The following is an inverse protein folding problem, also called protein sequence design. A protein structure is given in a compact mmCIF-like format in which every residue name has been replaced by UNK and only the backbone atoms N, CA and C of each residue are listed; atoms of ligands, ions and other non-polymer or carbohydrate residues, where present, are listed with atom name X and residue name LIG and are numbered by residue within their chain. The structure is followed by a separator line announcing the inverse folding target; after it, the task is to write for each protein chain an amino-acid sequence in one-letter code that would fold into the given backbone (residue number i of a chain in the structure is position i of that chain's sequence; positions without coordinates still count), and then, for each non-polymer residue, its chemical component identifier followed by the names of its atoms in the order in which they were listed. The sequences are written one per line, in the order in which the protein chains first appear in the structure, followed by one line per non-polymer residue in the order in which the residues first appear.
data_IF_255793750197
#
_entry.id   IF_255793750197
#
_cell.length_a   1.000
_cell.length_b   1.000
_cell.length_c   1.000
_cell.angle_alpha   90.00
_cell.angle_beta   90.00
_cell.angle_gamma   90.00
#
_symmetry.space_group_name_H-M   'P 1'
#
loop_
_entity.id
_entity.type
_entity.pdbx_description
1 polymer ?
#
# COMPACT_ATOMS: atom_id res chain seq x y z
N UNK A 1 31.14 -51.35 -35.81
CA UNK A 1 30.39 -50.83 -36.06
C UNK A 1 29.71 -49.74 -36.05
N UNK A 2 30.23 -48.28 -34.72
CA UNK A 2 30.52 -47.04 -35.59
C UNK A 2 29.20 -46.66 -35.82
N UNK A 3 28.50 -45.54 -34.93
CA UNK A 3 29.36 -44.55 -33.71
C UNK A 3 28.42 -43.60 -32.90
N UNK A 4 28.75 -43.05 -32.15
CA UNK A 4 28.23 -41.97 -31.13
C UNK A 4 29.71 -40.98 -30.96
N UNK A 5 28.91 -39.89 -32.34
CA UNK A 5 29.68 -39.10 -32.48
C UNK A 5 28.46 -37.76 -32.09
N UNK A 6 28.48 -36.64 -30.86
CA UNK A 6 28.55 -35.48 -31.02
C UNK A 6 28.32 -35.33 -29.08
N UNK A 7 28.72 -35.75 -28.51
CA UNK A 7 28.94 -34.38 -27.26
C UNK A 7 29.93 -33.87 -26.85
N UNK A 8 29.43 -32.58 -26.78
CA UNK A 8 30.81 -31.77 -26.97
C UNK A 8 31.64 -31.92 -25.41
N UNK A 9 32.46 -31.27 -25.65
CA UNK A 9 33.48 -31.64 -24.10
C UNK A 9 32.69 -29.99 -23.61
N UNK A 10 32.71 -30.47 -22.39
CA UNK A 10 32.80 -28.72 -21.68
C UNK A 10 33.97 -28.42 -21.23
N UNK A 11 34.32 -27.16 -21.61
CA UNK A 11 35.43 -25.96 -21.43
C UNK A 11 36.00 -26.60 -20.03
N UNK A 12 37.65 -26.32 -19.87
CA UNK A 12 38.18 -26.97 -18.84
C UNK A 12 38.84 -25.39 -18.52
N UNK A 13 38.63 -25.20 -17.14
CA UNK A 13 39.35 -23.80 -16.07
C UNK A 13 39.93 -24.12 -15.33
N UNK A 14 41.29 -24.36 -15.66
CA UNK A 14 41.70 -24.30 -14.62
C UNK A 14 42.92 -22.79 -14.07
N UNK A 15 42.62 -22.74 -13.14
CA UNK A 15 43.51 -21.20 -12.30
C UNK A 15 45.12 -21.31 -12.07
N UNK A 16 45.94 -20.12 -12.82
CA UNK A 16 46.78 -20.01 -11.65
C UNK A 16 46.46 -19.17 -11.11
N UNK A 17 47.67 -19.78 -9.52
CA UNK A 17 48.10 -18.64 -8.42
C UNK A 17 49.16 -17.66 -8.80
N UNK A 18 49.35 -16.90 -7.82
CA UNK A 18 49.35 -16.08 -8.13
C UNK A 18 50.86 -15.49 -8.44
N UNK A 19 51.73 -14.21 -8.89
CA UNK A 19 52.86 -13.70 -9.21
C UNK A 19 52.96 -11.96 -8.69
N UNK A 20 53.25 -11.98 -7.27
CA UNK A 20 53.17 -10.48 -6.52
C UNK A 20 54.17 -9.16 -7.73
N UNK A 21 53.32 -8.20 -7.81
CA UNK A 21 54.11 -6.81 -7.51
C UNK A 21 53.25 -5.71 -6.89
N UNK A 22 54.34 -4.99 -6.17
CA UNK A 22 53.74 -4.25 -5.07
C UNK A 22 53.17 -2.73 -5.76
N UNK A 23 51.96 -2.22 -5.12
CA UNK A 23 51.39 -0.94 -4.40
C UNK A 23 51.03 0.12 -4.97
N UNK A 24 49.90 -0.05 -4.96
CA UNK A 24 49.11 1.43 -4.52
C UNK A 24 47.83 1.09 -3.70
N UNK A 25 47.83 2.13 -3.03
CA UNK A 25 47.09 1.52 -1.78
C UNK A 25 45.34 2.21 -2.46
N UNK A 26 44.32 1.25 -1.74
CA UNK A 26 42.38 1.64 -1.34
C UNK A 26 41.96 2.71 -2.35
N UNK A 27 40.73 2.46 -2.65
CA UNK A 27 39.17 2.60 -1.83
C UNK A 27 38.62 1.61 -2.98
N UNK A 28 38.21 0.79 -2.89
CA UNK A 28 36.45 0.06 -2.59
C UNK A 28 35.63 0.98 -2.45
N UNK A 29 34.92 1.35 -4.23
CA UNK A 29 33.76 2.41 -3.82
C UNK A 29 32.34 0.80 -4.52
N UNK A 30 31.93 0.12 -3.21
CA UNK A 30 30.97 -0.33 -3.06
C UNK A 30 29.44 0.66 -3.43
N UNK A 31 28.64 0.32 -4.37
CA UNK A 31 27.50 0.91 -4.53
C UNK A 31 27.04 0.23 -3.08
N UNK A 32 26.49 1.75 -2.17
CA UNK A 32 25.79 1.47 -0.93
C UNK A 32 24.17 2.14 -0.93
N UNK A 33 23.71 1.81 -1.39
CA UNK A 33 21.66 1.88 -0.92
C UNK A 33 21.82 3.13 0.00
N UNK A 34 20.88 4.00 -0.76
CA UNK A 34 20.49 5.63 -0.20
C UNK A 34 19.72 4.64 0.67
N UNK A 35 19.84 4.35 2.30
CA UNK A 35 18.98 4.29 3.24
C UNK A 35 19.79 5.07 4.45
N UNK A 36 19.64 6.36 4.34
CA UNK A 36 20.01 7.50 5.54
C UNK A 36 19.20 7.09 6.74
N UNK A 37 19.17 6.25 7.24
CA UNK A 37 18.79 5.53 8.86
C UNK A 37 20.11 4.92 9.26
N UNK A 38 20.58 5.48 9.90
CA UNK A 38 21.65 4.89 10.44
C UNK A 38 21.50 3.38 10.98
N UNK A 39 21.99 2.73 10.76
CA UNK A 39 22.35 1.37 10.65
C UNK A 39 22.26 0.73 12.34
N UNK A 40 22.36 1.91 13.33
CA UNK A 40 23.12 1.86 14.77
C UNK A 40 21.66 2.98 15.64
N UNK A 41 20.92 3.42 15.47
CA UNK A 41 19.98 3.64 16.10
C UNK A 41 18.49 2.97 16.44
N UNK A 42 18.14 2.26 17.86
CA UNK A 42 16.98 1.56 17.92
C UNK A 42 15.79 2.39 18.33
N UNK A 43 15.44 3.95 17.89
CA UNK A 43 14.16 4.59 18.17
C UNK A 43 13.56 5.39 17.28
N UNK A 44 12.44 4.97 16.47
CA UNK A 44 11.91 5.91 15.56
C UNK A 44 11.62 7.15 16.25
N UNK A 45 10.99 7.89 15.61
CA UNK A 45 10.21 9.31 16.46
C UNK A 45 9.84 9.44 14.49
N UNK A 46 8.62 9.54 14.93
CA UNK A 46 8.27 10.61 13.79
C UNK A 46 7.67 12.06 13.55
N UNK A 47 7.91 12.54 12.83
CA UNK A 47 7.68 13.90 12.39
C UNK A 47 6.73 14.36 12.06
N UNK A 48 6.02 15.53 11.94
CA UNK A 48 4.77 16.47 12.30
C UNK A 48 4.36 16.03 10.52
N UNK A 49 4.94 15.70 9.95
CA UNK A 49 4.81 15.36 8.15
C UNK A 49 4.38 14.03 8.03
N UNK A 50 4.68 12.99 9.00
CA UNK A 50 5.01 11.71 9.21
C UNK A 50 5.49 10.77 8.68
N UNK A 51 6.82 11.63 8.60
CA UNK A 51 8.21 10.82 8.20
C UNK A 51 9.00 9.86 9.08
N UNK A 52 9.53 9.08 9.30
CA UNK A 52 10.68 8.49 10.34
C UNK A 52 11.68 8.85 10.33
N UNK A 53 12.60 9.23 11.57
CA UNK A 53 13.54 9.03 11.88
C UNK A 53 14.70 8.77 13.02
N UNK A 54 15.90 8.75 12.91
CA UNK A 54 16.53 8.13 14.88
C UNK A 54 16.41 9.47 15.27
N UNK A 55 16.25 9.40 16.73
CA UNK A 55 16.22 9.99 18.13
C UNK A 55 17.33 10.95 17.81
N UNK A 56 18.63 10.21 17.51
CA UNK A 56 19.75 11.41 17.54
C UNK A 56 20.22 11.70 16.15
N UNK A 57 19.29 11.42 15.39
CA UNK A 57 19.69 12.00 13.49
C UNK A 57 18.58 13.16 13.82
N UNK A 58 17.73 13.27 14.69
CA UNK A 58 16.81 14.28 14.78
C UNK A 58 17.54 15.38 15.43
N UNK A 59 18.18 15.08 17.07
CA UNK A 59 19.07 15.91 17.72
C UNK A 59 19.96 16.52 16.80
N UNK A 60 20.97 15.78 15.86
CA UNK A 60 22.55 16.37 15.61
C UNK A 60 21.92 17.20 13.93
N UNK A 61 20.64 17.04 13.60
CA UNK A 61 20.20 18.05 12.28
C UNK A 61 19.53 19.42 13.13
N UNK A 62 19.08 19.46 14.32
CA UNK A 62 18.51 20.62 14.64
C UNK A 62 19.15 21.36 15.55
N UNK A 63 20.26 20.75 16.31
CA UNK A 63 21.43 21.50 16.29
C UNK A 63 22.41 22.36 15.59
N UNK A 64 21.77 22.24 14.17
CA UNK A 64 23.03 22.73 12.88
C UNK A 64 21.92 24.44 12.47
N UNK A 65 20.82 24.50 13.02
CA UNK A 65 19.86 25.62 12.63
C UNK A 65 20.51 26.92 13.42
N UNK A 66 20.50 27.66 12.66
CA UNK A 66 21.10 29.00 13.69
C UNK A 66 19.70 29.78 13.83
N UNK A 67 19.68 30.82 14.47
CA UNK A 67 19.10 31.23 15.50
C UNK A 67 17.25 31.47 15.41
N UNK A 68 16.66 31.13 14.57
CA UNK A 68 15.66 31.71 14.43
C UNK A 68 14.64 30.47 14.50
N UNK A 69 14.82 29.46 15.59
CA UNK A 69 13.69 28.36 16.17
C UNK A 69 13.27 27.55 15.29
N UNK A 70 13.37 27.47 13.90
CA UNK A 70 12.29 26.74 13.15
C UNK A 70 12.71 25.62 12.13
N UNK A 71 13.17 24.40 13.12
CA UNK A 71 13.27 23.34 11.96
C UNK A 71 12.39 22.53 10.93
N UNK A 72 13.64 22.43 9.95
CA UNK A 72 12.56 21.83 8.52
C UNK A 72 12.65 20.60 8.41
N UNK A 73 11.65 19.41 7.66
CA UNK A 73 11.90 18.03 7.85
C UNK A 73 13.07 18.19 6.80
N UNK A 74 14.33 17.10 6.87
CA UNK A 74 15.18 16.99 5.88
C UNK A 74 14.73 16.19 4.66
N UNK A 75 13.81 15.34 4.64
CA UNK A 75 12.85 14.34 3.92
C UNK A 75 11.84 15.03 2.82
N UNK A 76 11.38 16.02 3.35
CA UNK A 76 10.22 16.90 2.66
C UNK A 76 10.25 18.39 2.69
N UNK A 77 10.98 18.89 3.52
CA UNK A 77 11.09 20.41 3.42
C UNK A 77 10.32 21.11 4.31
N UNK A 78 9.28 20.57 4.85
CA UNK A 78 7.45 20.98 5.18
C UNK A 78 8.28 22.10 6.44
N UNK A 79 8.06 23.43 6.93
CA UNK A 79 8.19 24.13 7.57
C UNK A 79 6.60 24.11 8.27
N UNK A 80 6.79 23.93 9.59
CA UNK A 80 5.45 23.91 10.32
C UNK A 80 5.21 25.48 9.98
N UNK A 81 3.69 25.63 9.22
CA UNK A 81 3.00 26.97 9.70
C UNK A 81 1.76 27.05 10.72
N UNK A 82 1.45 27.26 12.09
CA UNK A 82 0.50 27.70 12.13
C UNK A 82 -0.18 28.68 11.67
N UNK A 83 -1.52 28.23 10.88
CA UNK A 83 -1.92 29.39 10.68
C UNK A 83 -3.59 29.05 10.61
N UNK A 84 -4.08 30.49 11.39
CA UNK A 84 -5.34 30.47 11.90
C UNK A 84 -6.39 30.90 11.29
N UNK A 85 -7.53 30.03 11.84
CA UNK A 85 -9.02 30.92 11.90
C UNK A 85 -9.60 31.35 10.19
N UNK A 86 -10.72 29.70 10.11
CA UNK A 86 -12.02 30.30 9.18
C UNK A 86 -12.80 29.75 9.19
N UNK A 87 -13.64 30.24 10.36
CA UNK A 87 -15.39 29.55 10.55
C UNK A 87 -15.80 29.20 9.52
N UNK A 88 -16.50 28.15 9.30
CA UNK A 88 -17.91 28.25 8.40
C UNK A 88 -19.12 27.30 9.63
N UNK A 89 -20.03 28.27 9.42
CA UNK A 89 -20.96 27.45 10.54
C UNK A 89 -21.65 25.98 10.15
N UNK A 90 -21.87 25.40 10.86
CA UNK A 90 -23.37 24.52 11.01
C UNK A 90 -23.13 23.82 12.33
N UNK A 91 -24.32 23.96 13.05
CA UNK A 91 -24.18 23.79 14.58
C UNK A 91 -25.36 22.49 14.71
N UNK A 92 -24.95 21.09 14.85
CA UNK A 92 -25.74 20.56 15.75
C UNK A 92 -25.37 20.01 16.97
N UNK A 93 -26.23 20.35 17.89
CA UNK A 93 -26.22 20.34 19.25
C UNK A 93 -25.26 19.27 19.87
N UNK A 94 -24.01 18.94 20.11
CA UNK A 94 -23.29 18.03 20.98
C UNK A 94 -22.37 18.14 21.89
N UNK A 95 -22.77 17.33 22.83
CA UNK A 95 -21.72 18.05 24.37
C UNK A 95 -20.49 18.13 24.33
N UNK A 96 -20.21 18.96 25.09
CA UNK A 96 -18.50 19.11 24.89
C UNK A 96 -17.06 18.33 24.35
N UNK A 97 -17.92 17.30 24.74
CA UNK A 97 -17.02 15.44 24.79
C UNK A 97 -16.98 15.20 23.43
N UNK A 98 -18.15 15.53 23.09
CA UNK A 98 -18.14 14.98 21.17
C UNK A 98 -17.72 16.34 20.17
N UNK A 99 -17.71 17.36 20.71
CA UNK A 99 -16.72 18.43 20.00
C UNK A 99 -15.42 18.55 20.02
N UNK A 100 -15.04 17.78 21.07
CA UNK A 100 -13.26 17.39 20.81
C UNK A 100 -12.99 16.00 20.57
N UNK A 101 -13.85 15.83 20.27
CA UNK A 101 -13.52 13.92 19.46
C UNK A 101 -14.05 14.17 18.03
N UNK A 102 -14.95 14.99 17.53
CA UNK A 102 -14.94 15.42 16.24
C UNK A 102 -13.51 16.03 15.67
N UNK A 103 -12.74 16.85 16.65
CA UNK A 103 -11.47 17.29 16.40
C UNK A 103 -10.60 16.92 16.08
N UNK A 104 -10.44 15.58 16.52
CA UNK A 104 -9.34 14.18 16.68
C UNK A 104 -9.81 13.66 15.40
N UNK A 105 -10.83 13.57 14.73
CA UNK A 105 -11.33 13.04 13.59
C UNK A 105 -11.10 13.65 12.35
N UNK A 106 -11.11 14.79 12.38
CA UNK A 106 -10.37 15.81 11.48
C UNK A 106 -8.71 15.56 11.36
N UNK A 107 -8.22 15.81 12.45
CA UNK A 107 -6.79 15.64 12.52
C UNK A 107 -6.34 14.44 11.66
N UNK A 108 -7.24 13.35 12.03
CA UNK A 108 -6.72 12.46 11.25
C UNK A 108 -7.03 12.20 10.13
N UNK A 109 -7.75 12.38 9.46
CA UNK A 109 -8.71 12.46 8.50
C UNK A 109 -7.79 13.85 7.17
N UNK A 110 -7.09 14.71 7.97
CA UNK A 110 -6.07 15.50 7.18
C UNK A 110 -4.78 14.94 7.20
N UNK A 111 -4.16 14.42 8.26
CA UNK A 111 -2.77 13.08 8.15
C UNK A 111 -3.59 12.18 6.94
N UNK A 112 -4.18 11.41 7.03
CA UNK A 112 -4.18 10.57 5.72
C UNK A 112 -4.47 10.81 4.26
N UNK A 113 -5.11 12.03 4.75
CA UNK A 113 -5.00 13.05 3.03
C UNK A 113 -3.68 13.24 2.58
N UNK A 114 -2.96 13.90 3.70
CA UNK A 114 -1.49 14.27 3.70
C UNK A 114 -0.77 13.10 3.01
N UNK A 115 -1.05 12.13 3.61
CA UNK A 115 -0.47 10.57 3.16
C UNK A 115 -0.70 9.91 2.20
N UNK A 116 -2.11 10.34 1.31
CA UNK A 116 -2.23 9.71 0.54
C UNK A 116 -2.45 10.99 -0.75
N UNK A 117 -2.21 12.10 -0.33
CA UNK A 117 -2.40 12.78 -1.61
C UNK A 117 -1.68 12.60 -2.83
N UNK A 118 -0.02 12.23 -2.55
CA UNK A 118 0.69 12.80 -3.05
C UNK A 118 1.44 11.31 -3.59
N UNK A 119 2.12 10.95 -4.87
CA UNK A 119 2.66 9.58 -5.14
C UNK A 119 4.15 10.01 -5.56
N UNK A 120 5.65 9.35 -5.88
CA UNK A 120 6.12 9.50 -6.20
C UNK A 120 6.64 8.85 -7.18
N UNK A 121 6.84 9.69 -8.84
CA UNK A 121 7.05 9.25 -9.74
C UNK A 121 8.58 9.15 -9.84
N UNK A 122 8.96 8.48 -10.80
CA UNK A 122 10.45 7.95 -10.63
C UNK A 122 11.22 9.37 -11.97
N UNK A 123 10.60 10.59 -11.82
CA UNK A 123 11.26 11.77 -12.60
C UNK A 123 12.22 11.69 -12.24
N UNK A 124 13.45 12.53 -13.25
CA UNK A 124 14.34 13.24 -13.14
C UNK A 124 15.11 13.29 -11.71
N UNK A 125 14.05 13.89 -11.38
CA UNK A 125 14.26 15.13 -9.50
C UNK A 125 14.17 14.26 -8.96
N UNK A 126 14.94 13.68 -7.79
CA UNK A 126 14.59 13.35 -6.69
C UNK A 126 13.90 13.86 -5.48
N UNK A 127 12.65 13.23 -5.03
CA UNK A 127 11.59 13.90 -4.67
C UNK A 127 10.24 14.81 -5.04
N UNK A 128 10.53 14.27 -6.51
CA UNK A 128 9.12 15.29 -7.02
C UNK A 128 7.94 14.31 -6.47
N UNK A 129 6.79 14.81 -6.02
CA UNK A 129 5.82 14.07 -6.09
C UNK A 129 4.96 14.78 -6.49
N UNK A 130 3.70 13.88 -7.19
CA UNK A 130 3.01 13.93 -7.94
C UNK A 130 1.75 14.00 -7.19
N UNK A 131 0.71 14.65 -7.69
CA UNK A 131 -0.87 14.75 -7.27
C UNK A 131 -1.95 13.33 -7.86
N UNK A 132 -1.85 12.61 -6.76
CA UNK A 132 -2.30 10.95 -7.14
C UNK A 132 -3.61 11.20 -7.92
N UNK A 133 -4.65 12.60 -7.79
CA UNK A 133 -6.07 12.71 -8.45
C UNK A 133 -5.48 13.00 -10.09
N UNK A 134 -4.09 13.72 -10.00
CA UNK A 134 -3.73 14.25 -11.46
C UNK A 134 -3.71 12.96 -12.71
N UNK A 135 -3.03 12.36 -12.16
CA UNK A 135 -2.65 10.78 -12.92
C UNK A 135 -3.48 9.44 -12.53
N UNK A 136 -4.34 9.54 -11.75
CA UNK A 136 -4.74 8.45 -11.53
C UNK A 136 -5.74 8.21 -12.41
N UNK A 137 -6.10 6.48 -12.92
CA UNK A 137 -6.97 6.27 -13.81
C UNK A 137 -7.78 5.32 -12.61
N UNK A 138 -8.57 4.79 -13.67
CA UNK A 138 -9.42 4.10 -12.76
C UNK A 138 -9.55 2.59 -13.04
N UNK A 139 -9.26 1.91 -12.28
CA UNK A 139 -8.38 0.24 -12.52
C UNK A 139 -9.82 -0.65 -12.45
N UNK A 140 -9.39 -1.31 -13.38
CA UNK A 140 -10.25 -2.90 -14.02
C UNK A 140 -10.56 -3.79 -12.93
N UNK A 141 -11.53 -3.59 -11.61
CA UNK A 141 -11.61 -4.67 -11.00
C UNK A 141 -12.92 -5.48 -11.01
N UNK A 142 -12.53 -6.90 -11.29
CA UNK A 142 -13.72 -8.00 -10.83
C UNK A 142 -13.99 -8.48 -9.65
N UNK A 143 -15.40 -9.52 -9.33
CA UNK A 143 -14.83 -10.00 -8.84
C UNK A 143 -14.19 -11.22 -9.07
N UNK A 144 -13.32 -12.23 -7.51
CA UNK A 144 -12.77 -13.28 -7.92
C UNK A 144 -13.56 -14.61 -7.87
N UNK A 145 -12.81 -15.82 -8.87
CA UNK A 145 -13.28 -16.83 -8.35
C UNK A 145 -12.31 -17.99 -7.77
N UNK A 146 -12.29 -17.81 -7.22
CA UNK A 146 -12.28 -19.13 -5.82
C UNK A 146 -11.04 -20.75 -6.30
N UNK A 147 -11.21 -20.66 -7.87
CA UNK A 147 -11.20 -21.85 -8.49
C UNK A 147 -9.72 -21.98 -8.77
N UNK A 148 -9.29 -21.07 -9.55
CA UNK A 148 -8.11 -20.88 -10.65
C UNK A 148 -6.68 -20.61 -9.98
N UNK A 149 -6.86 -20.88 -7.95
CA UNK A 149 -5.35 -20.18 -7.98
C UNK A 149 -4.58 -21.00 -7.55
N UNK A 150 -4.41 -22.43 -8.58
CA UNK A 150 -2.98 -22.99 -8.86
C UNK A 150 -1.63 -23.13 -10.28
N UNK A 151 -1.67 -22.45 -10.68
CA UNK A 151 -1.23 -21.88 -11.82
C UNK A 151 0.12 -20.96 -11.39
N UNK A 152 1.09 -21.60 -11.54
CA UNK A 152 2.66 -20.78 -10.43
C UNK A 152 3.06 -19.80 -11.59
N UNK A 153 2.53 -18.62 -12.54
CA UNK A 153 2.83 -18.31 -13.14
C UNK A 153 1.93 -17.24 -13.57
N UNK A 154 2.73 -16.09 -12.92
CA UNK A 154 2.02 -14.31 -13.53
C UNK A 154 1.63 -14.24 -14.90
N UNK A 155 2.86 -14.89 -15.72
CA UNK A 155 2.57 -14.74 -17.18
C UNK A 155 1.68 -15.83 -17.71
N UNK A 156 0.79 -16.36 -17.07
CA UNK A 156 0.41 -17.07 -17.64
C UNK A 156 -1.48 -16.55 -17.35
N UNK A 157 -1.13 -15.91 -16.20
CA UNK A 157 -2.38 -15.07 -15.44
C UNK A 157 -2.93 -14.37 -16.95
N UNK A 158 -1.93 -13.52 -17.05
CA UNK A 158 -1.71 -12.12 -17.61
C UNK A 158 -2.35 -12.43 -19.58
N UNK A 159 -1.89 -13.84 -19.61
CA UNK A 159 -1.75 -14.18 -21.00
C UNK A 159 -3.70 -15.14 -21.43
N UNK A 160 -4.44 -15.52 -20.19
CA UNK A 160 -5.28 -16.14 -20.23
C UNK A 160 -6.37 -15.17 -19.93
N UNK A 161 -6.07 -14.16 -18.86
CA UNK A 161 -6.77 -13.34 -19.09
C UNK A 161 -7.22 -11.99 -20.18
N UNK A 162 -5.81 -12.26 -21.25
CA UNK A 162 -6.21 -11.54 -22.59
C UNK A 162 -7.32 -12.48 -23.50
N UNK A 163 -6.69 -14.01 -23.37
CA UNK A 163 -7.72 -14.91 -24.32
C UNK A 163 -9.27 -15.24 -24.13
N UNK A 164 -9.78 -15.20 -22.75
CA UNK A 164 -10.90 -15.81 -22.11
C UNK A 164 -11.81 -14.39 -21.87
N UNK A 165 -12.66 -13.85 -22.69
CA UNK A 165 -13.43 -12.50 -23.05
C UNK A 165 -15.34 -13.33 -22.63
N UNK A 166 -15.08 -14.54 -21.96
CA UNK A 166 -16.19 -15.22 -21.45
C UNK A 166 -16.43 -15.51 -19.94
N UNK A 167 -15.98 -15.13 -19.56
CA UNK A 167 -15.77 -15.49 -18.10
C UNK A 167 -15.94 -14.89 -16.90
N UNK A 168 -16.08 -13.24 -17.41
CA UNK A 168 -15.51 -12.16 -16.27
C UNK A 168 -16.94 -11.97 -15.17
N UNK A 169 -16.73 -11.86 -13.92
CA UNK A 169 -17.58 -11.49 -13.30
C UNK A 169 -17.91 -9.78 -13.44
N UNK A 170 -18.90 -9.29 -13.17
CA UNK A 170 -19.41 -7.87 -13.20
C UNK A 170 -18.24 -6.87 -12.81
N UNK A 171 -18.00 -5.55 -13.40
CA UNK A 171 -16.81 -4.71 -12.93
C UNK A 171 -17.33 -4.40 -11.89
N UNK A 172 -16.55 -3.94 -10.97
CA UNK A 172 -16.91 -3.95 -9.38
C UNK A 172 -16.11 -2.29 -9.08
N UNK A 173 -16.89 -1.32 -8.61
CA UNK A 173 -16.08 0.07 -8.87
C UNK A 173 -15.20 0.17 -7.20
N UNK A 174 -14.43 0.40 -7.02
CA UNK A 174 -13.33 0.59 -5.80
C UNK A 174 -14.06 1.22 -4.52
N UNK A 175 -14.81 1.92 -4.49
CA UNK A 175 -16.12 2.75 -3.60
C UNK A 175 -16.85 0.94 -3.22
N UNK A 176 -17.35 0.56 -4.10
CA UNK A 176 -18.05 -0.48 -4.05
C UNK A 176 -17.55 -1.53 -3.44
N UNK A 177 -16.73 -2.01 -3.16
CA UNK A 177 -16.24 -3.02 -2.85
C UNK A 177 -16.67 -3.80 -1.26
N UNK A 178 -17.75 -2.86 -0.55
CA UNK A 178 -18.04 -3.50 0.44
C UNK A 178 -19.56 -3.75 0.23
N UNK A 179 -19.96 -3.78 -0.67
CA UNK A 179 -21.59 -3.68 -1.09
C UNK A 179 -21.59 -4.92 -1.81
N UNK A 180 -22.47 -5.37 -1.08
CA UNK A 180 -22.88 -7.31 -2.00
C UNK A 180 -23.57 -6.79 -3.24
N UNK A 181 -23.07 -7.53 -3.76
CA UNK A 181 -23.60 -7.58 -5.16
C UNK A 181 -25.41 -8.57 -5.14
N UNK A 182 -26.46 -8.07 -6.49
CA UNK A 182 -27.56 -8.39 -6.04
C UNK A 182 -27.78 -9.90 -6.06
N UNK A 183 -26.85 -11.07 -6.07
CA UNK A 183 -27.12 -12.24 -6.18
C UNK A 183 -26.37 -12.97 -4.78
N UNK A 184 -25.56 -12.09 -4.10
CA UNK A 184 -25.14 -12.36 -2.65
C UNK A 184 -25.67 -12.02 -1.75
N UNK A 185 -26.13 -13.24 -0.88
CA UNK A 185 -26.72 -12.65 0.81
C UNK A 185 -25.95 -13.05 1.81
N UNK A 186 -25.84 -11.54 2.39
CA UNK A 186 -25.08 -11.56 3.70
C UNK A 186 -24.22 -9.91 3.90
N UNK A 187 -23.76 -9.93 4.86
CA UNK A 187 -23.05 -8.37 4.78
C UNK A 187 -21.49 -8.95 4.87
N UNK A 188 -20.44 -8.17 3.48
CA UNK A 188 -19.40 -8.59 3.61
C UNK A 188 -18.52 -7.75 4.38
N UNK A 189 -17.89 -8.49 5.51
CA UNK A 189 -16.67 -8.41 6.17
C UNK A 189 -15.42 -8.13 6.10
N UNK A 190 -14.71 -8.80 5.35
CA UNK A 190 -13.51 -9.14 4.66
C UNK A 190 -13.48 -9.40 2.97
N UNK A 191 -12.31 -8.39 2.34
CA UNK A 191 -12.22 -8.36 1.39
C UNK A 191 -10.95 -8.49 0.99
N UNK A 192 -10.69 -9.49 -0.03
CA UNK A 192 -9.22 -9.89 -0.03
C UNK A 192 -9.10 -9.64 -1.71
N UNK A 193 -8.36 -8.36 -2.16
CA UNK A 193 -8.17 -7.98 -3.04
C UNK A 193 -7.03 -8.59 -4.00
N UNK A 194 -7.01 -9.76 -4.77
CA UNK A 194 -5.62 -9.76 -5.66
C UNK A 194 -5.43 -9.19 -6.98
N UNK A 195 -4.41 -9.57 -6.92
CA UNK A 195 -3.57 -8.95 -8.68
C UNK A 195 -2.48 -9.10 -8.93
N UNK A 196 -1.61 -9.10 -9.83
CA UNK A 196 -0.46 -9.66 -10.39
C UNK A 196 0.64 -8.29 -9.65
N UNK A 197 1.85 -8.41 -9.89
CA UNK A 197 2.66 -7.36 -9.36
C UNK A 197 2.67 -6.17 -10.34
N UNK A 198 2.63 -4.72 -9.83
CA UNK A 198 2.42 -3.59 -10.64
C UNK A 198 0.92 -3.54 -11.50
N UNK A 199 -0.25 -4.50 -10.73
CA UNK A 199 -1.41 -4.07 -11.44
C UNK A 199 -2.23 -3.25 -10.69
N UNK A 200 -1.71 -2.16 -9.78
CA UNK A 200 -2.20 -0.70 -9.40
C UNK A 200 -2.91 -1.47 -7.72
N UNK A 201 -2.92 -2.75 -6.96
CA UNK A 201 -3.59 -2.54 -5.60
C UNK A 201 -3.40 -2.06 -5.06
N UNK A 202 -2.26 -1.51 -4.44
CA UNK A 202 -1.89 0.10 -3.55
C UNK A 202 -2.14 1.08 -4.30
N UNK A 203 -2.26 1.48 -5.44
CA UNK A 203 -2.99 2.52 -6.30
C UNK A 203 -4.39 2.79 -5.63
N UNK A 204 -5.09 1.50 -5.76
CA UNK A 204 -6.43 1.29 -5.24
C UNK A 204 -6.89 1.77 -4.03
N UNK A 205 -6.15 1.16 -3.41
CA UNK A 205 -5.91 1.77 -1.90
C UNK A 205 -5.56 3.22 -1.26
N UNK A 206 -4.78 3.73 -1.89
CA UNK A 206 -4.45 5.20 -1.64
C UNK A 206 -5.19 5.70 -2.34
N UNK A 207 -5.82 5.73 -3.43
CA UNK A 207 -7.18 6.49 -3.99
C UNK A 207 -8.48 6.71 -3.59
N UNK A 208 -8.76 4.95 -2.86
CA UNK A 208 -9.86 4.95 -1.85
C UNK A 208 -9.78 5.78 -0.63
N UNK A 209 -8.38 5.49 0.05
CA UNK A 209 -8.26 6.03 0.77
C UNK A 209 -8.35 8.00 1.28
N UNK A 210 -8.02 8.37 0.07
CA UNK A 210 -7.93 9.83 -0.43
C UNK A 210 -9.36 10.21 -0.54
N UNK A 211 -10.16 9.49 -1.32
CA UNK A 211 -11.55 10.23 -1.74
C UNK A 211 -12.84 10.00 -0.28
N UNK A 212 -12.01 8.85 0.78
CA UNK A 212 -12.61 8.97 1.67
C UNK A 212 -12.15 10.21 2.86
N UNK A 213 -11.04 10.39 2.76
CA UNK A 213 -10.21 11.97 3.12
C UNK A 213 -10.65 12.70 2.77
N UNK A 214 -11.22 13.21 1.51
CA UNK A 214 -11.50 14.55 1.09
C UNK A 214 -13.01 14.46 1.13
N UNK A 215 -13.66 13.53 1.36
CA UNK A 215 -15.21 13.30 1.87
C UNK A 215 -16.18 13.07 0.92
N UNK A 216 -15.54 12.66 -0.12
CA UNK A 216 -16.18 12.13 -1.39
C UNK A 216 -16.98 11.24 -1.81
N UNK A 217 -16.19 9.60 -0.54
CA UNK A 217 -16.96 8.45 -1.07
C UNK A 217 -16.87 7.79 0.04
N UNK A 218 -17.69 7.02 0.86
CA UNK A 218 -17.41 6.03 1.78
C UNK A 218 -17.75 6.74 3.06
N UNK A 219 -18.24 7.77 3.16
CA UNK A 219 -18.56 8.37 4.47
C UNK A 219 -19.44 8.00 4.97
N UNK A 220 -20.32 6.88 5.04
CA UNK A 220 -20.54 5.76 6.16
C UNK A 220 -19.75 4.84 6.61
N UNK A 221 -18.38 5.03 6.87
CA UNK A 221 -17.42 4.45 7.32
C UNK A 221 -16.78 5.94 8.37
N UNK A 222 -16.71 5.53 9.11
CA UNK A 222 -16.75 6.32 10.80
C UNK A 222 -14.84 7.03 10.52
N UNK A 223 -14.34 6.02 10.31
CA UNK A 223 -12.70 6.22 10.29
C UNK A 223 -12.12 4.97 8.85
N UNK A 224 -11.52 5.51 8.73
CA UNK A 224 -10.14 4.68 7.59
C UNK A 224 -8.78 3.88 8.33
N UNK A 225 -8.36 3.05 8.17
CA UNK A 225 -7.22 2.64 9.19
C UNK A 225 -6.21 1.96 7.66
N UNK A 226 -5.74 2.58 7.04
CA UNK A 226 -4.49 2.11 6.41
C UNK A 226 -2.93 1.84 6.96
N UNK A 227 -2.99 0.20 6.96
CA UNK A 227 -1.49 0.14 7.87
C UNK A 227 -1.17 -1.01 6.43
N UNK A 228 0.23 -0.81 6.27
CA UNK A 228 0.61 -1.88 5.13
C UNK A 228 1.65 -2.95 6.05
N UNK A 229 1.90 -3.70 5.01
CA UNK A 229 2.78 -4.94 5.58
C UNK A 229 4.06 -4.74 6.01
N UNK A 230 4.27 -3.86 5.40
CA UNK A 230 6.10 -3.42 5.40
C UNK A 230 5.88 -2.61 6.80
N UNK A 231 4.87 -1.71 6.98
CA UNK A 231 5.21 -1.15 8.50
C UNK A 231 5.08 -2.04 9.45
N UNK A 232 3.82 -2.95 9.65
CA UNK A 232 3.21 -3.99 10.34
C UNK A 232 4.71 -4.70 11.34
N UNK A 233 5.50 -4.85 10.01
CA UNK A 233 6.67 -5.59 10.48
C UNK A 233 8.05 -5.25 11.09
N UNK A 234 7.78 -3.49 11.10
CA UNK A 234 8.78 -3.33 11.97
C UNK A 234 8.46 -2.74 13.70
N UNK A 235 7.39 -3.40 13.90
CA UNK A 235 7.11 -3.81 15.40
C UNK A 235 6.39 -5.19 15.32
N UNK A 236 7.03 -6.30 14.54
CA UNK A 236 6.37 -7.83 14.64
C UNK A 236 7.00 -8.17 15.93
N UNK A 237 7.98 -8.13 16.90
CA UNK A 237 8.63 -8.53 17.91
C UNK A 237 8.25 -7.81 19.17
N UNK A 238 7.12 -6.83 19.36
CA UNK A 238 6.74 -6.14 20.45
C UNK A 238 5.22 -6.66 20.39
N UNK A 239 4.74 -6.30 21.68
CA UNK A 239 3.09 -6.42 21.97
C UNK A 239 2.33 -5.37 22.13
N UNK A 240 1.63 -5.25 21.70
CA UNK A 240 0.06 -4.21 21.09
C UNK A 240 -0.84 -4.95 21.70
N UNK A 241 -1.85 -3.74 22.63
CA UNK A 241 -3.07 -4.25 22.29
C UNK A 241 -3.53 -3.01 20.80
N UNK A 242 -4.34 -3.46 20.43
CA UNK A 242 -5.26 -2.56 19.35
C UNK A 242 -5.19 -1.07 19.30
N UNK A 243 -5.51 -1.05 20.45
CA UNK A 243 -5.41 1.02 21.04
C UNK A 243 -3.86 1.35 20.85
N UNK A 244 -3.59 0.22 21.39
CA UNK A 244 -2.02 0.76 21.37
C UNK A 244 -0.95 0.53 20.11
N UNK A 245 -1.33 -0.27 18.64
CA UNK A 245 -1.22 -0.06 17.75
C UNK A 245 -1.72 0.74 16.81
N UNK A 246 -2.82 1.09 17.35
CA UNK A 246 -3.20 2.04 16.75
C UNK A 246 -2.31 3.84 16.51
N UNK A 247 -2.20 3.88 17.98
CA UNK A 247 -1.42 5.26 18.92
C UNK A 247 -0.35 4.90 18.18
N UNK A 248 0.52 4.22 17.61
CA UNK A 248 2.02 3.75 17.38
C UNK A 248 2.03 4.48 15.95
N UNK A 249 0.69 4.26 14.78
CA UNK A 249 0.26 4.39 13.39
C UNK A 249 0.09 5.81 13.21
N UNK A 250 -1.07 6.27 14.40
CA UNK A 250 -1.86 7.53 14.21
C UNK A 250 -1.84 8.01 15.59
N UNK A 251 -0.98 9.14 15.92
CA UNK A 251 -0.83 9.61 17.04
C UNK A 251 -2.34 10.36 17.31
N UNK A 252 -2.82 10.76 16.43
CA UNK A 252 -4.40 11.41 16.86
C UNK A 252 -5.09 10.37 18.25
N UNK A 253 -4.63 9.02 17.50
CA UNK A 253 -5.58 8.06 18.37
C UNK A 253 -5.31 8.10 20.56
N UNK A 254 -4.08 8.68 20.46
CA UNK A 254 -3.85 9.59 22.56
C UNK A 254 -4.99 9.32 22.53
N UNK A 255 -5.82 10.74 21.73
CA UNK A 255 -6.88 10.97 22.50
C UNK A 255 -8.13 10.80 22.42
N UNK A 256 -8.01 9.64 21.83
CA UNK A 256 -9.36 8.22 21.48
C UNK A 256 -9.91 7.20 22.96
N UNK A 257 -10.63 7.45 23.40
CA UNK A 257 -11.00 6.47 24.07
C UNK A 257 -10.78 4.80 23.40
N UNK A 258 -10.87 3.84 24.50
CA UNK A 258 -10.79 2.80 24.05
C UNK A 258 -12.65 2.29 23.51
N UNK A 259 -13.48 3.02 24.53
CA UNK A 259 -14.75 2.59 23.78
C UNK A 259 -15.68 2.80 22.50
N UNK A 260 -14.85 4.08 21.97
CA UNK A 260 -15.10 4.28 21.03
C UNK A 260 -14.92 3.48 19.84
N UNK A 261 -13.95 2.81 19.80
CA UNK A 261 -13.58 2.14 18.73
C UNK A 261 -14.18 0.79 18.48
N UNK A 262 -15.41 0.01 19.74
CA UNK A 262 -15.77 -0.93 19.76
C UNK A 262 -17.48 -0.12 19.04
N UNK A 263 -17.66 0.82 19.15
CA UNK A 263 -18.92 2.14 18.25
C UNK A 263 -19.09 2.11 16.71
N UNK A 264 -17.51 2.35 16.55
CA UNK A 264 -17.39 3.06 15.43
C UNK A 264 -17.69 1.95 14.24
N UNK A 265 -17.66 2.57 12.85
CA UNK A 265 -17.86 1.32 11.52
C UNK A 265 -16.56 2.09 11.09
N UNK A 266 -15.39 1.21 11.81
CA UNK A 266 -14.51 1.02 11.16
C UNK A 266 -14.35 0.25 10.12
N UNK A 267 -13.02 0.75 9.00
CA UNK A 267 -12.48 0.49 8.30
C UNK A 267 -10.83 -0.23 7.78
N UNK A 268 -10.33 -1.31 8.52
CA UNK A 268 -9.14 -1.57 8.48
C UNK A 268 -8.61 -1.57 6.84
N UNK A 269 -7.65 -1.27 6.06
CA UNK A 269 -7.00 -1.57 4.96
C UNK A 269 -5.73 -2.54 5.45
N UNK A 270 -5.33 -3.67 5.41
CA UNK A 270 -3.89 -4.03 5.07
C UNK A 270 -3.65 -4.28 3.83
N UNK A 271 -2.54 -3.32 3.23
CA UNK A 271 -1.89 -2.92 1.96
C UNK A 271 -0.51 -4.11 2.75
N UNK A 272 -0.16 -5.25 0.78
CA UNK A 272 0.80 -5.60 0.92
C UNK A 272 1.22 -7.14 1.16
N UNK A 273 0.24 -7.90 1.74
CA UNK A 273 0.00 -9.30 2.52
C UNK A 273 1.29 -9.74 1.77
N UNK A 274 1.42 -9.90 0.65
CA UNK A 274 2.49 -10.76 0.03
C UNK A 274 3.81 -10.20 0.30
N UNK A 275 4.25 -9.07 1.71
CA UNK A 275 5.44 -8.32 1.69
C UNK A 275 5.51 -8.82 3.46
N UNK A 276 4.22 -9.29 3.89
CA UNK A 276 3.89 -9.48 5.31
C UNK A 276 5.53 -10.75 5.81
N UNK A 277 5.88 -10.84 6.93
CA UNK A 277 6.68 -11.14 7.57
C UNK A 277 6.12 -11.93 9.21
N UNK A 278 4.95 -11.66 8.96
CA UNK A 278 3.97 -12.23 10.63
C UNK A 278 2.88 -13.50 9.88
N UNK A 279 3.32 -14.43 10.88
CA UNK A 279 2.80 -15.60 10.95
C UNK A 279 1.39 -15.89 11.09
N UNK A 280 0.39 -15.65 10.43
CA UNK A 280 -0.67 -15.77 10.69
C UNK A 280 -0.93 -16.75 10.70
N UNK A 281 -1.46 -17.15 12.25
CA UNK A 281 -1.76 -18.77 12.69
C UNK A 281 -3.27 -18.47 12.87
N UNK A 282 -4.59 -18.75 12.02
CA UNK A 282 -6.01 -18.79 12.36
C UNK A 282 -6.00 -20.18 12.95
N UNK A 283 -5.58 -21.17 12.91
CA UNK A 283 -6.02 -22.36 13.77
C UNK A 283 -5.63 -22.33 15.37
N UNK A 284 -5.21 -21.36 15.50
CA UNK A 284 -4.61 -21.56 17.07
C UNK A 284 -5.83 -20.32 17.84
N UNK A 285 -6.05 -21.20 18.67
CA UNK A 285 -7.09 -20.88 19.99
C UNK A 285 -6.68 -19.49 21.00
N UNK A 286 -5.90 -19.21 20.73
CA UNK A 286 -5.08 -17.94 21.15
C UNK A 286 -5.29 -15.97 20.71
N UNK A 287 -6.89 -16.54 20.65
CA UNK A 287 -7.40 -15.09 20.02
C UNK A 287 -7.91 -13.76 20.88
N UNK A 288 -8.03 -12.69 20.77
CA UNK A 288 -8.28 -11.73 21.31
C UNK A 288 -9.62 -10.97 20.53
N UNK A 289 -10.54 -11.02 22.41
CA UNK A 289 -11.53 -9.74 22.27
C UNK A 289 -12.02 -8.24 22.00
N UNK A 290 -10.93 -7.96 22.84
CA UNK A 290 -10.81 -6.87 23.47
C UNK A 290 -9.94 -5.85 22.78
N UNK A 291 -10.20 -4.58 22.75
CA UNK A 291 -9.23 -3.52 22.18
C UNK A 291 -7.74 -3.26 23.06
N UNK A 292 -7.85 -3.18 24.16
CA UNK A 292 -7.07 -3.21 25.49
C UNK A 292 -5.90 -4.30 25.72
N UNK A 293 -6.57 -5.17 25.17
CA UNK A 293 -5.69 -6.71 25.69
C UNK A 293 -4.69 -6.58 24.66
N UNK A 294 -3.23 -6.68 25.63
CA UNK A 294 -2.32 -6.89 24.68
C UNK A 294 -2.02 -8.16 24.02
N UNK A 295 -1.18 -8.21 23.14
CA UNK A 295 -1.20 -9.44 22.33
C UNK A 295 0.41 -9.61 21.14
N UNK A 296 0.43 -10.03 20.34
CA UNK A 296 1.21 -9.91 20.06
C UNK A 296 0.84 -9.09 18.38
N UNK A 297 1.86 -8.92 17.31
CA UNK A 297 0.52 -8.11 16.09
C UNK A 297 -0.06 -9.25 15.33
N UNK A 298 0.42 -10.71 15.36
CA UNK A 298 -0.35 -11.59 14.11
C UNK A 298 -1.53 -11.99 15.25
N UNK A 299 -1.31 -12.13 16.65
CA UNK A 299 -2.63 -12.30 16.74
C UNK A 299 -3.81 -11.30 16.72
N UNK A 300 -3.05 -9.82 17.14
CA UNK A 300 -4.51 -9.11 16.69
C UNK A 300 -4.88 -9.06 15.07
N UNK A 301 -3.88 -9.04 14.39
CA UNK A 301 -4.69 -9.00 13.17
C UNK A 301 -5.50 -10.55 12.76
N UNK A 302 -4.97 -11.89 13.17
CA UNK A 302 -5.80 -12.94 12.96
C UNK A 302 -6.93 -12.63 13.78
N UNK A 303 -7.04 -12.31 15.00
CA UNK A 303 -8.40 -11.87 15.61
C UNK A 303 -9.33 -10.88 15.08
N UNK A 304 -8.78 -9.55 14.44
CA UNK A 304 -9.54 -8.65 14.00
C UNK A 304 -10.23 -9.54 12.42
N UNK A 305 -9.33 -10.53 12.14
CA UNK A 305 -9.50 -10.93 10.37
C UNK A 305 -10.64 -12.21 11.06
N UNK A 306 -10.61 -12.62 11.93
CA UNK A 306 -11.51 -13.76 11.95
C UNK A 306 -13.24 -13.02 12.86
N UNK A 307 -13.05 -12.30 13.02
CA UNK A 307 -13.82 -11.07 13.95
C UNK A 307 -14.27 -11.07 15.49
N UNK A 308 -13.06 -12.10 16.08
CA UNK A 308 -13.39 -11.71 17.49
C UNK A 308 -12.73 -10.46 18.31
N UNK A 309 -11.84 -9.91 17.39
CA UNK A 309 -11.83 -8.60 17.69
C UNK A 309 -12.82 -7.59 16.76
N UNK A 310 -13.05 -6.32 17.40
CA UNK A 310 -13.90 -5.53 16.76
C UNK A 310 -15.00 -6.17 15.02
N UNK A 311 -16.00 -7.03 15.80
CA UNK A 311 -16.82 -7.79 15.52
C UNK A 311 -17.43 -6.76 13.94
N UNK A 312 -17.98 -5.86 14.12
CA UNK A 312 -18.36 -4.94 12.83
C UNK A 312 -17.45 -4.20 12.18
N UNK A 313 -15.84 -4.18 12.22
CA UNK A 313 -15.07 -3.36 11.67
C UNK A 313 -15.03 -4.30 10.60
N UNK A 314 -15.30 -3.41 9.73
CA UNK A 314 -14.55 -3.90 7.87
C UNK A 314 -12.92 -4.17 7.39
N UNK A 315 -12.58 -5.32 6.59
CA UNK A 315 -11.46 -5.32 6.81
C UNK A 315 -11.22 -5.47 5.18
N UNK A 316 -10.12 -5.10 4.49
CA UNK A 316 -9.52 -4.69 3.30
C UNK A 316 -7.95 -5.07 3.22
N UNK A 317 -7.81 -6.38 2.16
CA UNK A 317 -6.70 -6.79 2.59
C UNK A 317 -5.88 -6.83 0.94
N UNK A 318 -5.06 -6.28 0.72
CA UNK A 318 -4.83 -6.34 -0.81
C UNK A 318 -3.26 -7.76 -0.90
N UNK A 319 -3.37 -8.69 -1.65
CA UNK A 319 -2.28 -9.46 -1.97
C UNK A 319 -1.78 -9.85 -3.69
N UNK A 320 -0.59 -10.12 -3.55
CA UNK A 320 -0.65 -10.91 -4.61
C UNK A 320 -1.46 -12.63 -4.64
N UNK A 321 -1.70 -13.16 -5.49
CA UNK A 321 -2.03 -14.57 -5.59
C UNK A 321 -1.34 -15.34 -4.93
N UNK A 322 0.15 -15.47 -4.96
CA UNK A 322 1.12 -16.38 -3.76
C UNK A 322 0.75 -16.59 -3.04
N UNK A 323 0.36 -15.23 -1.99
CA UNK A 323 0.66 -15.18 -0.39
C UNK A 323 -1.19 -14.72 -0.07
N UNK A 324 -2.04 -14.81 -1.31
CA UNK A 324 -3.75 -15.13 -1.27
C UNK A 324 -4.01 -15.95 0.40
N UNK A 325 -3.16 -16.80 -0.64
CA UNK A 325 -3.44 -18.67 0.53
C UNK A 325 -2.83 -18.62 1.90
N UNK A 326 -2.48 -17.19 2.67
CA UNK A 326 -2.35 -16.99 4.18
C UNK A 326 -3.93 -16.73 4.66
N UNK A 327 -4.55 -16.14 4.20
CA UNK A 327 -5.90 -15.82 4.44
C UNK A 327 -7.10 -16.96 4.23
N UNK A 328 -7.76 -17.81 4.82
CA UNK A 328 -8.43 -18.85 4.77
C UNK A 328 -9.59 -18.26 4.34
N UNK A 329 -9.98 -19.02 2.76
CA UNK A 329 -11.53 -18.78 2.51
C UNK A 329 -12.49 -18.97 3.10
N UNK A 330 -12.28 -19.47 4.54
CA UNK A 330 -13.94 -19.13 5.59
C UNK A 330 -13.85 -17.95 5.80
N UNK A 331 -12.68 -16.70 6.09
CA UNK A 331 -12.69 -15.71 6.88
C UNK A 331 -13.10 -14.29 5.84
N UNK A 332 -12.85 -14.95 4.19
CA UNK A 332 -13.35 -13.78 2.95
C UNK A 332 -14.51 -13.60 2.87
N UNK A 333 -15.56 -12.68 2.93
CA UNK A 333 -16.69 -12.76 2.72
C UNK A 333 -16.91 -11.61 1.07
N UNK A 334 -15.80 -12.12 0.57
CA UNK A 334 -15.67 -11.70 -1.09
C UNK A 334 -14.10 -11.52 -1.69
N UNK A 335 -13.86 -11.86 -2.54
CA UNK A 335 -13.14 -12.46 -3.24
C UNK A 335 -13.00 -11.11 -4.32
N UNK A 336 -11.74 -10.20 -4.87
CA UNK A 336 -11.74 -9.64 -5.63
C UNK A 336 -10.44 -9.71 -6.52
N UNK A 337 -10.18 -8.90 -8.41
CA UNK A 337 -9.12 -8.75 -8.49
C UNK A 337 -8.72 -7.80 -9.01
N UNK A 338 -7.60 -7.12 -8.88
CA UNK A 338 -7.47 -5.82 -10.20
C UNK A 338 -6.67 -6.17 -10.90
N UNK A 339 -7.24 -6.10 -12.28
CA UNK A 339 -6.42 -6.47 -13.95
C UNK A 339 -5.73 -5.70 -14.20
N UNK A 340 -5.65 -4.42 -13.59
CA UNK A 340 -5.14 -3.02 -14.00
C UNK A 340 -5.85 -2.58 -15.35
N UNK A 341 -5.60 -1.99 -16.72
CA UNK A 341 -6.53 -1.15 -17.80
C UNK A 341 -6.90 -1.74 -18.51
N UNK A 342 -8.16 -1.54 -18.58
CA UNK A 342 -8.57 -1.70 -19.73
C UNK A 342 -8.12 -1.21 -20.80
N UNK A 343 -8.54 -1.42 -22.56
CA UNK A 343 -8.23 -0.23 -23.48
C UNK A 343 -8.75 0.97 -23.74
N UNK A 344 -9.84 1.45 -22.92
CA UNK A 344 -10.48 2.82 -22.83
C UNK A 344 -9.36 3.55 -21.60
N UNK A 345 -8.94 2.70 -20.58
CA UNK A 345 -8.34 2.92 -19.01
C UNK A 345 -6.90 2.84 -19.79
N UNK A 346 -6.09 2.27 -20.63
CA UNK A 346 -4.55 2.55 -21.25
C UNK A 346 -4.60 3.68 -21.69
N UNK A 347 -5.50 4.14 -22.98
CA UNK A 347 -5.60 5.39 -23.31
C UNK A 347 -5.90 6.73 -22.48
N UNK A 348 -7.05 7.02 -21.27
CA UNK A 348 -7.07 7.81 -20.70
C UNK A 348 -5.67 8.24 -19.96
N UNK A 349 -4.76 7.08 -19.68
CA UNK A 349 -3.98 6.93 -18.92
C UNK A 349 -2.90 7.92 -19.57
N UNK A 350 -2.72 7.18 -20.64
CA UNK A 350 -2.28 8.38 -21.67
C UNK A 350 -2.21 9.75 -22.13
N UNK A 351 -3.70 9.91 -22.23
CA UNK A 351 -3.71 11.27 -22.37
C UNK A 351 -3.54 12.49 -20.94
N UNK A 352 -4.05 11.44 -19.92
CA UNK A 352 -3.52 12.27 -18.23
C UNK A 352 -2.03 12.58 -18.86
N UNK A 353 -1.24 11.60 -19.03
CA UNK A 353 0.11 11.39 -18.84
C UNK A 353 1.14 12.63 -20.10
N UNK A 354 0.84 12.85 -21.09
CA UNK A 354 0.88 13.74 -22.35
C UNK A 354 0.74 15.00 -22.35
N UNK A 355 1.01 16.06 -21.60
CA UNK A 355 0.12 17.40 -22.32
C UNK A 355 -0.01 17.18 -23.36
N UNK A 356 0.35 16.99 -24.45
CA UNK A 356 0.60 16.97 -25.91
C UNK A 356 -0.39 16.23 -26.54
N UNK A 357 -1.29 16.59 -27.07
CA UNK A 357 -2.27 15.49 -27.54
C UNK A 357 -1.97 14.98 -28.90
N UNK A 358 -0.94 15.18 -29.63
CA UNK A 358 -0.24 14.71 -30.71
C UNK A 358 0.93 13.69 -30.31
N UNK A 359 1.26 13.86 -29.37
CA UNK A 359 2.67 12.71 -28.61
C UNK A 359 1.75 11.39 -28.10
N UNK A 360 0.56 12.05 -27.00
CA UNK A 360 -0.29 11.03 -26.80
C UNK A 360 -1.25 10.20 -27.80
N UNK A 361 -1.57 10.57 -29.00
CA UNK A 361 -2.31 10.07 -29.83
C UNK A 361 -0.90 8.93 -30.50
N UNK A 362 -0.05 9.54 -31.13
CA UNK A 362 1.14 8.51 -31.33
C UNK A 362 1.09 7.31 -30.59
N UNK A 363 1.56 8.02 -29.21
CA UNK A 363 1.84 7.07 -28.22
C UNK A 363 0.58 5.68 -28.46
N UNK A 364 -0.71 6.24 -28.19
CA UNK A 364 -2.09 5.08 -28.07
C UNK A 364 -1.82 4.46 -29.78
N UNK A 365 -1.31 4.95 -30.56
CA UNK A 365 -1.33 3.94 -32.17
C UNK A 365 -0.46 3.10 -31.77
N UNK A 366 0.73 3.45 -31.77
CA UNK A 366 1.62 2.71 -31.24
C UNK A 366 1.54 1.48 -30.35
N UNK A 367 0.86 1.84 -29.37
CA UNK A 367 0.14 0.46 -28.41
C UNK A 367 -0.80 -0.10 -29.24
N UNK A 368 -1.83 0.41 -30.21
CA UNK A 368 -2.34 -0.74 -30.55
C UNK A 368 -2.10 -1.28 -31.99
N UNK A 369 -0.83 -0.33 -32.46
CA UNK A 369 -0.43 -1.43 -33.71
C UNK A 369 0.53 -2.30 -33.41
N UNK A 370 1.07 -2.53 -32.34
CA UNK A 370 1.55 -3.73 -31.61
C UNK A 370 1.29 -4.26 -30.44
N UNK A 371 1.02 -5.83 -30.98
CA UNK A 371 0.01 -6.66 -29.95
C UNK A 371 0.97 -7.13 -28.20
N UNK A 372 2.40 -6.85 -28.64
CA UNK A 372 2.81 -7.35 -27.34
C UNK A 372 2.72 -6.03 -26.47
N UNK A 373 3.05 -4.72 -26.98
CA UNK A 373 2.67 -3.78 -26.09
C UNK A 373 1.02 -2.95 -25.60
N UNK A 374 0.37 -4.12 -26.18
CA UNK A 374 -1.08 -3.86 -26.00
C UNK A 374 -1.28 -4.73 -24.80
N UNK A 375 -0.50 -5.73 -24.93
CA UNK A 375 -0.73 -6.86 -23.58
C UNK A 375 -0.04 -6.06 -22.09
N UNK A 376 1.17 -5.98 -22.74
CA UNK A 376 2.05 -5.38 -21.49
C UNK A 376 1.46 -4.48 -20.69
N UNK A 377 1.17 -3.37 -21.44
CA UNK A 377 0.20 -1.88 -20.93
C UNK A 377 -0.80 -2.28 -20.33
N UNK A 378 -1.65 -3.52 -20.27
CA UNK A 378 -2.43 -3.56 -19.19
C UNK A 378 -2.01 -3.16 -17.86
N UNK A 379 -1.03 -3.55 -17.66
CA UNK A 379 -0.31 -3.49 -16.07
C UNK A 379 -0.08 -2.23 -16.26
N UNK A 380 -0.43 -1.55 -15.41
CA UNK A 380 -0.12 -0.02 -14.96
C UNK A 380 1.42 0.21 -14.61
N UNK A 381 2.00 -0.51 -14.00
CA UNK A 381 3.25 0.28 -13.77
C UNK A 381 4.39 -0.34 -15.24
N UNK A 382 3.73 -1.08 -16.38
CA UNK A 382 4.70 -0.49 -17.62
C UNK A 382 4.51 0.36 -18.04
N UNK A 383 3.27 0.72 -18.05
CA UNK A 383 2.57 2.27 -18.28
C UNK A 383 3.42 3.59 -17.90
N UNK A 384 3.69 3.13 -17.00
CA UNK A 384 4.46 4.54 -16.22
C UNK A 384 5.69 4.01 -16.08
N UNK A 385 6.15 2.93 -16.76
CA UNK A 385 7.74 2.81 -17.36
C UNK A 385 8.07 3.98 -18.14
N UNK A 386 6.89 3.76 -18.87
CA UNK A 386 7.23 3.67 -20.32
C UNK A 386 7.16 5.57 -20.27
N UNK A 387 6.33 6.00 -20.01
CA UNK A 387 5.40 7.46 -19.90
C UNK A 387 6.86 8.62 -19.14
#
# INVERSE_FOLDING_TARGET
VKSGWSMGKPPDFSEPGPSDTKGRKRSAVGEEDQLSCCSLCQDPVSTSCGHWFCSQCTTSYWDQSAPSGLSSCPQCGNRSRTRSGLQTANQSSSGPADVGLQEVLEEHRLSLRSRCERVTEGSDEPGSRTLLNRIYTELYITEGQSEEVNTQHEVEQLETASKTKRLHGAPIRCQDIFKALPEQHGAIRVVLTNGVAGAGKTFSVLKFTLDWAEGLENQDVHVVLLLSFRELNLIRDEQHSLLTLLRVFYPTFQKIPAEKLAVWKLLFIFDGLDESRLSLDFSSSQLVSEVTQRSSVQVLLTSLIKGNLLPSALVWITSRPAAANQIPPACVGMMTEVRGFTDPQKEEYFRKRFRNEKQASRIISLIKSSRSLHIMYQIPVFCWITA
#
